data_IF_549324199755
#
_entry.id   IF_549324199755
#
_cell.length_a   1.000
_cell.length_b   1.000
_cell.length_c   1.000
_cell.angle_alpha   90.00
_cell.angle_beta   90.00
_cell.angle_gamma   90.00
#
_symmetry.space_group_name_H-M   'P 1'
#
loop_
_entity.id
_entity.type
_entity.pdbx_description
1 polymer ?
#
# COMPACT_ATOMS: atom_id res chain seq x y z
N UNK A 1 7.33 -12.04 -3.62
CA UNK A 1 6.11 -10.96 -2.99
C UNK A 1 5.95 -10.06 -4.46
N UNK A 2 4.60 -10.45 -4.53
CA UNK A 2 4.12 -9.83 -5.87
C UNK A 2 2.72 -8.59 -5.89
N UNK A 3 3.06 -7.72 -6.71
CA UNK A 3 1.79 -6.47 -6.14
C UNK A 3 0.63 -6.98 -7.61
N UNK A 4 -0.06 -7.09 -7.12
CA UNK A 4 -1.66 -7.53 -8.49
C UNK A 4 -2.56 -6.27 -8.38
N UNK A 5 -2.23 -5.42 -9.55
CA UNK A 5 -2.94 -4.35 -9.96
C UNK A 5 -4.17 -5.35 -10.85
N UNK A 6 -5.76 -5.15 -9.79
CA UNK A 6 -7.26 -5.51 -10.29
C UNK A 6 -7.60 -4.38 -11.06
N UNK A 7 -7.18 -3.23 -12.17
CA UNK A 7 -7.80 -2.24 -12.65
C UNK A 7 -7.40 -2.20 -14.32
N UNK A 8 -8.35 -1.49 -14.63
CA UNK A 8 -8.26 -1.32 -15.91
C UNK A 8 -6.94 -1.16 -16.51
N UNK A 9 -6.03 -1.87 -17.74
CA UNK A 9 -4.64 -1.12 -18.08
C UNK A 9 -4.40 0.16 -18.53
N UNK A 10 -4.03 1.23 -18.01
CA UNK A 10 -3.51 2.50 -18.49
C UNK A 10 -3.81 2.92 -17.24
N UNK A 11 -5.41 2.61 -16.09
CA UNK A 11 -5.67 3.24 -15.48
C UNK A 11 -4.91 3.72 -14.09
N UNK A 12 -4.61 5.21 -13.48
CA UNK A 12 -3.28 5.89 -12.89
C UNK A 12 -4.23 5.97 -11.36
N UNK A 13 -6.05 5.61 -11.19
CA UNK A 13 -6.37 5.73 -10.14
C UNK A 13 -6.96 4.91 -10.01
N UNK A 14 -6.33 3.68 -9.43
CA UNK A 14 -6.68 2.63 -9.21
C UNK A 14 -6.72 2.01 -7.78
N UNK A 15 -7.95 1.54 -7.24
CA UNK A 15 -8.35 1.36 -5.58
C UNK A 15 -8.17 0.13 -4.98
N UNK A 16 -7.83 -1.02 -6.53
CA UNK A 16 -7.98 -2.55 -6.11
C UNK A 16 -6.77 -2.85 -6.81
N UNK A 17 -5.44 -2.66 -5.68
CA UNK A 17 -4.69 -3.58 -5.72
C UNK A 17 -3.88 -4.36 -4.43
N UNK A 18 -3.56 -5.34 -4.94
CA UNK A 18 -3.21 -6.21 -4.06
C UNK A 18 -1.63 -6.30 -3.97
N UNK A 19 -1.11 -6.42 -2.21
CA UNK A 19 0.29 -6.54 -1.92
C UNK A 19 0.05 -8.15 -1.53
N UNK A 20 0.84 -9.13 -2.27
CA UNK A 20 0.95 -10.48 -1.68
C UNK A 20 1.98 -11.30 -1.52
N UNK A 21 2.35 -11.31 -0.05
CA UNK A 21 3.51 -11.70 0.81
C UNK A 21 3.54 -12.91 1.59
N UNK A 22 4.25 -13.59 1.57
CA UNK A 22 4.93 -14.80 2.58
C UNK A 22 5.51 -14.28 3.88
N UNK A 23 5.06 -14.31 4.61
CA UNK A 23 6.21 -13.65 5.79
C UNK A 23 7.15 -14.79 6.26
N UNK A 24 8.20 -14.51 6.50
CA UNK A 24 9.49 -15.83 6.18
C UNK A 24 9.41 -16.39 7.87
N UNK A 25 9.06 -15.70 8.49
CA UNK A 25 9.15 -16.02 9.79
C UNK A 25 7.99 -17.26 10.24
N UNK A 26 7.33 -17.37 9.88
CA UNK A 26 5.81 -18.00 10.04
C UNK A 26 4.97 -18.83 8.69
N UNK A 27 6.00 -18.50 7.95
CA UNK A 27 5.39 -18.95 6.50
C UNK A 27 3.44 -18.50 6.28
N UNK A 28 3.21 -17.47 7.00
CA UNK A 28 2.05 -16.96 6.57
C UNK A 28 2.02 -16.61 5.42
N UNK A 29 0.44 -16.38 4.46
CA UNK A 29 0.35 -15.73 3.50
C UNK A 29 -0.49 -14.56 4.28
N UNK A 30 -0.10 -12.91 3.76
CA UNK A 30 -0.25 -12.14 3.70
C UNK A 30 -1.06 -10.94 2.57
N UNK A 31 -1.85 -10.86 2.46
CA UNK A 31 -2.86 -9.92 1.31
C UNK A 31 -3.05 -9.01 1.62
N UNK A 32 -2.74 -7.69 1.68
CA UNK A 32 -3.07 -6.42 1.71
C UNK A 32 -3.52 -5.73 0.66
N UNK A 33 -5.14 -4.96 0.72
CA UNK A 33 -5.97 -4.36 -0.11
C UNK A 33 -5.13 -3.12 0.06
N UNK A 34 -4.98 -1.96 -1.62
CA UNK A 34 -4.43 -1.37 -1.37
C UNK A 34 -4.69 -0.22 -2.77
N UNK A 35 -3.83 0.54 -2.89
CA UNK A 35 -4.57 1.28 -4.09
C UNK A 35 -3.22 2.38 -4.82
N UNK A 36 -3.19 2.99 -5.98
CA UNK A 36 -2.21 3.31 -6.69
C UNK A 36 -2.05 5.40 -6.04
N UNK A 37 -0.72 5.32 -5.81
CA UNK A 37 -0.47 6.80 -6.01
C UNK A 37 0.07 7.38 -7.25
N UNK A 38 -0.61 8.52 -7.88
CA UNK A 38 -0.51 9.15 -8.85
C UNK A 38 -0.04 10.67 -8.41
N UNK A 39 0.44 11.59 -9.14
CA UNK A 39 0.17 12.95 -9.28
C UNK A 39 -0.99 13.09 -10.85
N UNK A 40 -1.73 13.79 -10.20
CA UNK A 40 -2.95 13.84 -10.75
C UNK A 40 -2.41 15.34 -11.97
N UNK A 41 -1.63 15.86 -12.00
CA UNK A 41 -1.84 17.19 -12.24
C UNK A 41 -0.71 16.79 -13.19
N UNK A 42 0.59 15.97 -13.55
CA UNK A 42 1.34 15.33 -14.14
C UNK A 42 0.96 14.22 -14.71
N UNK A 43 0.01 13.72 -14.48
CA UNK A 43 -0.58 12.16 -15.01
C UNK A 43 0.36 11.37 -14.69
N UNK A 44 1.23 10.94 -13.49
CA UNK A 44 2.22 10.61 -13.26
C UNK A 44 1.96 9.25 -12.09
N UNK A 45 2.24 8.23 -12.85
CA UNK A 45 2.14 7.29 -11.48
C UNK A 45 3.78 7.22 -10.58
N UNK A 46 3.24 6.75 -9.53
CA UNK A 46 4.30 7.44 -8.00
C UNK A 46 4.05 5.75 -7.31
N UNK A 47 3.18 5.35 -7.47
CA UNK A 47 3.86 3.92 -6.40
C UNK A 47 2.53 3.07 -6.13
N UNK A 48 2.05 2.74 -4.89
CA UNK A 48 1.57 2.19 -4.32
C UNK A 48 1.47 2.44 -2.78
N UNK A 49 0.03 2.25 -2.33
CA UNK A 49 -0.26 2.42 -1.03
C UNK A 49 -1.14 1.06 -0.24
N UNK A 50 -0.51 1.05 0.76
CA UNK A 50 -1.35 -0.75 1.17
C UNK A 50 -1.03 -0.21 3.05
N UNK A 51 -2.04 -0.85 3.63
CA UNK A 51 -2.54 -0.29 4.42
C UNK A 51 -2.81 -1.79 5.59
N UNK A 52 -2.50 -1.97 7.06
CA UNK A 52 -1.98 -3.30 7.95
C UNK A 52 -2.65 -2.44 9.11
N UNK A 53 -3.67 -2.42 9.68
CA UNK A 53 -3.68 -2.29 10.75
C UNK A 53 -3.27 -0.98 11.08
N UNK A 54 -2.84 -0.44 11.90
CA UNK A 54 -1.65 0.70 12.50
C UNK A 54 -0.75 1.11 11.54
N UNK A 55 -0.30 0.26 10.43
CA UNK A 55 0.71 0.46 9.87
C UNK A 55 0.19 0.93 7.96
N UNK A 56 1.43 1.93 7.66
CA UNK A 56 0.71 2.32 6.52
C UNK A 56 1.88 1.59 5.12
N UNK A 57 2.45 1.38 4.32
CA UNK A 57 3.26 0.99 3.43
C UNK A 57 3.49 1.63 2.06
N UNK A 58 4.03 2.10 1.99
CA UNK A 58 4.41 2.84 0.57
C UNK A 58 5.33 2.16 -0.26
N UNK A 59 5.62 1.59 -1.23
CA UNK A 59 6.26 1.45 -2.41
C UNK A 59 6.22 2.14 -3.69
N UNK A 60 7.91 2.85 -3.42
CA UNK A 60 7.71 3.96 -4.86
C UNK A 60 9.20 3.23 -5.09
N UNK A 61 9.52 3.28 -6.03
CA UNK A 61 10.72 3.58 -7.04
C UNK A 61 11.66 2.69 -6.49
N UNK A 62 11.13 1.26 -6.54
CA UNK A 62 11.48 -0.04 -5.77
C UNK A 62 11.80 -0.27 -4.47
N UNK A 63 11.77 0.54 -3.73
CA UNK A 63 11.88 0.99 -2.05
C UNK A 63 9.95 0.54 -1.32
N UNK A 64 10.55 0.13 -0.53
CA UNK A 64 9.35 0.44 0.77
C UNK A 64 9.67 0.70 1.95
N UNK A 65 8.72 1.93 2.42
CA UNK A 65 8.95 2.53 3.38
C UNK A 65 7.80 2.33 4.29
N UNK A 66 7.74 2.11 5.90
CA UNK A 66 6.40 1.57 6.35
C UNK A 66 6.26 3.05 7.46
N UNK A 67 5.31 3.52 7.36
CA UNK A 67 4.68 3.96 8.65
C UNK A 67 4.32 3.80 9.29
N UNK A 68 4.10 3.94 10.47
CA UNK A 68 3.81 3.60 11.88
C UNK A 68 2.17 5.21 12.17
N UNK A 69 0.71 4.94 11.81
CA UNK A 69 -0.19 5.44 12.20
C UNK A 69 -0.41 5.95 13.93
N UNK A 70 -0.03 7.19 13.75
CA UNK A 70 -0.13 7.96 15.36
C UNK A 70 -1.37 8.15 15.40
N UNK A 71 -1.77 7.28 16.51
CA UNK A 71 -3.47 7.95 16.72
C UNK A 71 -2.94 8.98 18.19
N UNK A 72 -3.78 10.08 17.29
CA UNK A 72 -3.61 11.59 18.52
C UNK A 72 -4.88 11.47 19.39
N UNK A 73 -6.15 10.47 19.07
CA UNK A 73 -6.86 10.56 20.24
C UNK A 73 -6.80 9.47 21.09
N UNK A 74 -5.90 9.08 21.60
CA UNK A 74 -5.54 8.64 22.88
C UNK A 74 -5.29 9.89 24.07
N UNK A 75 -6.47 10.56 24.08
CA UNK A 75 -6.34 11.27 25.52
C UNK A 75 -7.50 10.55 26.22
N UNK A 76 -7.51 10.36 27.16
CA UNK A 76 -8.29 9.85 28.53
C UNK A 76 -7.84 10.56 29.67
N UNK A 77 -8.14 11.68 29.81
CA UNK A 77 -8.49 11.58 31.58
C UNK A 77 -9.69 12.22 31.85
#
# INVERSE_FOLDING_TARGET
MKIVSCCKEGELDCDNVYYEGTKKKDKSFIQLKGKTINDYLSHRFLGYQFQNNDYLYIVQDNSLTIYKKINYYKKIY
#
